data_IF_716530282473
#
_entry.id   IF_716530282473
#
_cell.length_a   1.000
_cell.length_b   1.000
_cell.length_c   1.000
_cell.angle_alpha   90.00
_cell.angle_beta   90.00
_cell.angle_gamma   90.00
#
_symmetry.space_group_name_H-M   'P 1'
#
loop_
_entity.id
_entity.type
_entity.pdbx_description
1 polymer ?
#
# COMPACT_ATOMS: atom_id res chain seq x y z
N UNK A 1 49.22 -31.01 -40.51
CA UNK A 1 49.20 -29.67 -39.57
C UNK A 1 48.13 -28.76 -39.00
N UNK A 2 48.27 -28.60 -37.99
CA UNK A 2 47.81 -27.08 -37.57
C UNK A 2 46.92 -25.96 -38.11
N UNK A 3 45.73 -25.62 -37.71
CA UNK A 3 45.08 -25.36 -35.83
C UNK A 3 44.09 -24.44 -35.81
N UNK A 4 43.29 -24.31 -34.60
CA UNK A 4 42.34 -23.73 -34.43
C UNK A 4 42.49 -22.21 -34.21
N UNK A 5 41.40 -21.61 -34.96
CA UNK A 5 41.16 -20.10 -33.72
C UNK A 5 40.09 -19.56 -34.05
N UNK A 6 39.03 -19.39 -33.32
CA UNK A 6 38.59 -18.85 -32.02
C UNK A 6 38.30 -18.00 -32.16
N UNK A 7 36.98 -17.42 -32.12
CA UNK A 7 36.46 -16.19 -31.88
C UNK A 7 34.52 -16.22 -31.60
N UNK A 8 34.75 -17.18 -30.33
CA UNK A 8 33.27 -17.21 -30.08
C UNK A 8 33.05 -15.91 -29.16
N UNK A 9 32.35 -14.93 -29.99
CA UNK A 9 31.46 -13.73 -29.22
C UNK A 9 30.59 -14.43 -28.20
N UNK A 10 30.66 -14.23 -26.77
CA UNK A 10 29.68 -14.83 -25.88
C UNK A 10 27.85 -14.38 -26.66
N UNK A 11 27.56 -15.49 -26.31
CA UNK A 11 26.13 -14.91 -26.54
C UNK A 11 25.47 -14.25 -25.16
N UNK A 12 25.42 -13.39 -25.03
CA UNK A 12 24.72 -12.64 -23.72
C UNK A 12 23.32 -13.63 -23.45
N UNK A 13 23.52 -14.61 -23.13
CA UNK A 13 22.67 -15.32 -22.37
C UNK A 13 21.67 -13.99 -21.77
N UNK A 14 20.47 -13.75 -22.17
CA UNK A 14 19.50 -12.88 -21.08
C UNK A 14 19.82 -13.23 -19.49
N UNK A 15 19.90 -12.51 -18.54
CA UNK A 15 20.40 -13.27 -17.14
C UNK A 15 18.37 -13.37 -16.86
N UNK A 16 18.22 -14.18 -16.46
CA UNK A 16 16.99 -14.78 -15.71
C UNK A 16 16.13 -13.51 -15.48
N UNK A 17 15.99 -12.60 -15.79
CA UNK A 17 14.93 -11.75 -15.43
C UNK A 17 14.49 -12.39 -14.04
N UNK A 18 14.84 -11.83 -12.81
CA UNK A 18 14.32 -12.48 -11.51
C UNK A 18 12.34 -11.85 -11.80
N UNK A 19 11.97 -13.08 -12.28
CA UNK A 19 10.66 -12.41 -12.32
C UNK A 19 9.94 -12.39 -10.74
N UNK A 20 10.38 -10.95 -10.25
CA UNK A 20 9.05 -10.79 -9.06
C UNK A 20 7.80 -11.53 -9.38
N UNK A 21 7.80 -12.74 -8.08
CA UNK A 21 6.77 -13.34 -8.67
C UNK A 21 5.28 -12.42 -7.88
N UNK A 22 4.80 -12.58 -8.75
CA UNK A 22 3.19 -11.52 -8.83
C UNK A 22 2.87 -11.94 -8.01
N UNK A 23 2.56 -10.78 -6.77
CA UNK A 23 1.73 -10.98 -5.66
C UNK A 23 0.09 -11.21 -6.19
N UNK A 24 -0.60 -12.44 -5.69
CA UNK A 24 -2.00 -11.83 -6.47
C UNK A 24 -2.92 -10.84 -5.59
N UNK A 25 -3.52 -9.94 -6.10
CA UNK A 25 -4.40 -8.77 -5.67
C UNK A 25 -5.53 -10.07 -4.50
N UNK A 26 -5.56 -9.56 -3.16
CA UNK A 26 -6.56 -10.03 -2.19
C UNK A 26 -7.56 -8.88 -2.17
N UNK A 27 -7.36 -7.98 -2.36
CA UNK A 27 -7.72 -6.30 -2.06
C UNK A 27 -7.77 -5.40 -3.15
N UNK A 28 -8.94 -4.91 -3.91
CA UNK A 28 -8.84 -3.77 -4.83
C UNK A 28 -9.07 -2.15 -4.31
N UNK A 29 -7.53 -2.02 -3.66
CA UNK A 29 -7.93 -0.21 -2.84
C UNK A 29 -8.36 0.77 -3.78
N UNK A 30 -8.02 0.85 -5.20
CA UNK A 30 -8.08 2.24 -5.95
C UNK A 30 -9.81 2.55 -5.67
N UNK A 31 -10.84 1.12 -5.66
CA UNK A 31 -12.07 1.42 -6.06
C UNK A 31 -12.90 2.13 -5.00
N UNK A 32 -11.83 1.96 -3.68
CA UNK A 32 -12.23 2.25 -2.09
C UNK A 32 -11.93 3.97 -2.18
N UNK A 33 -11.26 4.71 -2.95
CA UNK A 33 -10.74 6.27 -2.48
C UNK A 33 -11.87 6.58 -3.58
N UNK A 34 -11.99 8.20 -2.66
CA UNK A 34 -13.18 8.88 -2.58
C UNK A 34 -14.71 8.54 -2.15
N UNK A 35 -15.04 7.53 -1.70
CA UNK A 35 -15.53 6.53 -1.07
C UNK A 35 -16.26 7.78 0.55
N UNK A 36 -17.22 7.89 1.10
CA UNK A 36 -17.64 7.93 2.11
C UNK A 36 -17.10 6.65 3.43
N UNK A 37 -17.10 7.30 4.67
CA UNK A 37 -16.51 6.34 5.45
C UNK A 37 -17.86 5.38 5.44
N UNK A 38 -19.45 5.57 5.33
CA UNK A 38 -20.11 4.20 5.17
C UNK A 38 -20.33 3.68 3.69
N UNK A 39 -19.81 4.33 2.67
CA UNK A 39 -19.45 3.59 1.63
C UNK A 39 -18.42 2.56 2.04
N UNK A 40 -17.57 2.79 2.53
CA UNK A 40 -16.46 1.72 3.38
C UNK A 40 -17.21 0.52 4.28
N UNK A 41 -18.15 1.13 5.11
CA UNK A 41 -18.65 0.15 5.85
C UNK A 41 -19.55 -0.81 5.28
N UNK A 42 -20.14 0.05 4.01
CA UNK A 42 -20.78 -1.10 3.16
C UNK A 42 -20.71 -2.31 2.40
N UNK A 43 -19.58 -1.72 2.15
CA UNK A 43 -18.38 -2.68 1.21
C UNK A 43 -17.51 -3.26 1.96
N UNK A 44 -17.01 -2.93 3.16
CA UNK A 44 -15.99 -3.84 4.04
C UNK A 44 -16.51 -4.10 5.49
N UNK A 45 -17.77 -4.01 5.80
CA UNK A 45 -18.71 -4.34 7.14
C UNK A 45 -18.03 -3.47 7.93
N UNK A 46 -18.26 -3.52 9.26
CA UNK A 46 -18.37 -2.88 10.13
C UNK A 46 -16.68 -2.53 10.71
N UNK A 47 -16.44 -1.17 10.88
CA UNK A 47 -14.98 -0.74 11.02
C UNK A 47 -14.91 -1.18 12.63
N UNK A 48 -13.73 -1.19 13.23
CA UNK A 48 -13.10 -1.64 14.51
C UNK A 48 -12.62 -0.25 14.67
N UNK A 49 -12.36 -0.45 16.38
CA UNK A 49 -11.32 0.50 16.66
C UNK A 49 -10.44 1.00 16.50
N UNK A 50 -9.62 1.26 16.19
CA UNK A 50 -8.19 1.35 16.44
C UNK A 50 -7.03 0.66 17.33
N UNK A 51 -6.26 -0.33 17.26
CA UNK A 51 -6.02 -0.57 18.06
C UNK A 51 -4.71 0.27 19.11
N UNK A 52 -4.60 0.70 20.36
CA UNK A 52 -3.85 1.41 20.99
C UNK A 52 -2.07 1.46 20.44
N UNK A 53 -1.56 0.04 20.47
CA UNK A 53 -0.19 0.09 19.78
C UNK A 53 -0.01 0.75 18.45
N UNK A 54 -0.97 0.34 18.06
CA UNK A 54 -1.37 1.32 16.51
C UNK A 54 -1.07 2.37 16.46
N UNK A 55 -2.18 2.90 17.48
CA UNK A 55 -2.33 4.96 17.58
C UNK A 55 -1.01 5.35 17.41
N UNK A 56 -0.37 4.96 18.56
CA UNK A 56 1.30 4.83 19.32
C UNK A 56 2.23 5.08 17.97
N UNK A 57 2.10 4.55 16.79
CA UNK A 57 2.95 3.82 16.22
C UNK A 57 2.84 4.89 15.03
N UNK A 58 1.91 5.26 14.62
CA UNK A 58 1.43 6.08 13.71
C UNK A 58 2.42 7.98 13.66
N UNK A 59 2.75 7.87 12.84
CA UNK A 59 3.03 9.64 12.65
C UNK A 59 1.87 10.77 13.00
N UNK A 60 2.30 11.33 13.74
CA UNK A 60 1.21 12.61 14.09
C UNK A 60 0.73 13.47 13.17
N UNK A 61 1.44 13.13 12.08
CA UNK A 61 0.97 14.16 10.51
C UNK A 61 -0.57 13.35 9.86
N UNK A 62 -0.79 11.86 10.69
CA UNK A 62 -1.30 11.27 10.04
C UNK A 62 -2.68 11.09 11.04
N UNK A 63 -2.88 11.82 12.12
CA UNK A 63 -3.59 12.20 13.30
C UNK A 63 -4.13 13.24 13.18
N UNK A 64 -3.59 14.06 13.39
CA UNK A 64 -3.55 15.84 13.10
C UNK A 64 -4.43 16.15 11.83
N UNK A 65 -4.18 15.04 10.82
CA UNK A 65 -5.27 15.84 9.20
C UNK A 65 -6.42 15.23 9.53
N UNK A 66 -6.70 14.18 10.30
CA UNK A 66 -7.77 13.45 10.71
C UNK A 66 -8.90 13.91 11.82
N UNK A 67 -9.88 13.87 11.04
CA UNK A 67 -10.68 14.57 12.09
C UNK A 67 -10.74 12.82 13.12
N UNK A 68 -11.28 11.48 12.26
CA UNK A 68 -11.55 10.55 13.23
C UNK A 68 -10.98 9.29 11.65
N UNK A 69 -11.11 8.70 12.66
CA UNK A 69 -10.12 6.90 12.41
C UNK A 69 -10.97 6.20 12.26
N UNK A 70 -10.38 5.22 11.39
CA UNK A 70 -11.76 3.57 11.12
C UNK A 70 -10.96 2.45 10.63
N UNK A 71 -10.67 1.70 11.15
CA UNK A 71 -9.87 0.03 10.61
C UNK A 71 -11.05 -0.49 10.37
N UNK A 72 -10.31 -1.51 9.40
CA UNK A 72 -11.23 -2.48 8.46
C UNK A 72 -10.17 -3.27 8.19
N UNK A 73 -10.54 -4.60 7.83
CA UNK A 73 -9.84 -5.54 6.98
C UNK A 73 -10.74 -6.06 5.82
N UNK A 74 -9.49 -6.23 4.65
CA UNK A 74 -10.63 -6.77 4.10
C UNK A 74 -9.19 -7.35 2.79
N UNK A 75 -9.36 -8.67 2.42
CA UNK A 75 -8.39 -9.17 1.62
C UNK A 75 -6.63 -9.67 2.66
N UNK A 76 -7.32 -9.79 3.87
CA UNK A 76 -6.02 -10.18 4.83
C UNK A 76 -5.17 -8.99 5.16
N UNK A 77 -5.66 -7.61 4.98
CA UNK A 77 -4.44 -6.47 4.92
C UNK A 77 -5.74 -6.08 5.73
N UNK A 78 -5.16 -4.99 6.52
CA UNK A 78 -5.53 -4.16 7.68
C UNK A 78 -5.57 -2.82 6.98
N UNK A 79 -6.80 -1.95 7.01
CA UNK A 79 -7.23 -1.10 5.85
C UNK A 79 -6.97 0.31 7.27
N UNK A 80 -6.20 1.17 7.50
CA UNK A 80 -6.96 3.05 8.45
C UNK A 80 -7.55 3.79 7.61
N UNK A 81 -8.63 3.93 7.60
CA UNK A 81 -9.02 5.19 7.11
C UNK A 81 -8.94 6.38 7.79
N UNK A 82 -8.69 7.59 7.23
CA UNK A 82 -8.82 8.71 7.80
C UNK A 82 -9.45 9.52 6.99
N UNK A 83 -10.54 10.37 8.35
CA UNK A 83 -12.01 10.61 7.14
C UNK A 83 -12.40 11.79 8.20
N UNK A 84 -13.27 12.92 7.98
CA UNK A 84 -13.67 14.00 7.98
C UNK A 84 -14.73 13.32 8.78
N UNK A 85 -14.60 14.11 10.26
CA UNK A 85 -16.37 13.51 10.84
C UNK A 85 -17.30 14.06 10.52
N UNK A 86 -17.32 15.55 9.57
CA UNK A 86 -18.70 16.18 9.73
C UNK A 86 -19.23 15.78 8.25
N UNK A 87 -18.51 16.17 7.18
CA UNK A 87 -18.71 15.87 5.92
C UNK A 87 -18.24 14.47 5.87
N UNK A 88 -18.11 13.60 6.57
CA UNK A 88 -18.15 12.12 6.32
C UNK A 88 -16.91 11.26 5.01
N UNK A 89 -15.90 12.14 4.58
CA UNK A 89 -15.44 11.99 3.50
C UNK A 89 -14.51 11.80 4.03
N UNK A 90 -14.11 10.25 3.16
CA UNK A 90 -12.35 9.69 3.15
C UNK A 90 -11.19 10.52 2.82
N UNK A 91 -10.19 11.08 3.76
CA UNK A 91 -9.21 11.53 2.82
C UNK A 91 -8.21 10.99 3.05
N UNK A 92 -7.76 9.96 3.37
CA UNK A 92 -6.99 8.65 2.93
C UNK A 92 -6.92 7.35 3.65
N UNK A 93 -6.44 6.42 2.48
CA UNK A 93 -5.87 4.91 3.46
C UNK A 93 -4.72 4.73 3.64
N UNK A 94 -4.43 4.09 4.74
CA UNK A 94 -3.44 3.34 5.01
C UNK A 94 -3.78 2.09 5.01
N UNK A 95 -2.55 1.23 4.71
CA UNK A 95 -2.62 -0.04 4.65
C UNK A 95 -1.75 -0.26 5.43
N UNK A 96 -1.42 -1.15 6.46
CA UNK A 96 -0.73 -1.78 7.35
C UNK A 96 -0.44 -3.10 6.89
N UNK A 97 1.29 -2.70 6.87
CA UNK A 97 2.20 -4.03 6.50
C UNK A 97 3.65 -3.72 6.38
N UNK A 98 4.60 -4.70 6.78
CA UNK A 98 6.11 -4.32 6.58
C UNK A 98 6.75 -4.09 5.48
N UNK A 99 6.04 -5.14 3.97
CA UNK A 99 6.65 -4.97 2.88
C UNK A 99 6.24 -4.75 1.59
N UNK A 100 6.55 -3.54 1.49
CA UNK A 100 5.89 -2.17 0.29
C UNK A 100 5.66 -3.09 -1.23
N UNK A 101 6.47 -4.23 -1.70
CA UNK A 101 6.16 -4.65 -3.01
C UNK A 101 4.83 -5.68 -2.71
N UNK A 102 4.93 -6.09 -1.33
CA UNK A 102 3.31 -7.54 -0.88
C UNK A 102 2.05 -6.38 -0.40
N UNK A 103 2.47 -5.25 -0.12
CA UNK A 103 1.46 -4.44 0.02
C UNK A 103 0.67 -4.12 -1.58
N UNK A 104 1.64 -3.12 -2.11
CA UNK A 104 1.09 -2.94 -3.67
C UNK A 104 0.64 -3.54 -4.42
N UNK A 105 1.30 -5.18 -4.41
CA UNK A 105 0.20 -6.43 -5.24
C UNK A 105 -1.11 -6.33 -4.98
N UNK A 106 -1.35 -7.11 -3.37
CA UNK A 106 -2.36 -7.49 -2.49
C UNK A 106 -3.09 -5.90 -2.54
N UNK A 107 -2.98 -5.36 -2.37
CA UNK A 107 -3.93 -4.16 -2.75
C UNK A 107 -4.28 -3.18 -4.12
N UNK A 108 -3.95 -3.74 -5.01
CA UNK A 108 -3.77 -3.73 -6.65
C UNK A 108 -3.31 -2.03 -6.98
N UNK A 109 -2.64 -1.77 -5.93
CA UNK A 109 -1.92 -0.48 -6.15
C UNK A 109 -0.88 -0.42 -7.41
N UNK A 110 -0.60 0.61 -8.37
CA UNK A 110 0.13 0.51 -9.01
C UNK A 110 0.64 2.41 -8.78
N UNK A 111 2.53 2.00 -9.21
CA UNK A 111 3.36 3.40 -8.71
C UNK A 111 2.88 4.84 -9.68
N UNK A 112 2.39 4.34 -10.49
CA UNK A 112 2.29 5.39 -11.92
C UNK A 112 0.89 5.91 -12.23
N UNK A 113 -0.16 5.56 -10.68
CA UNK A 113 -1.49 5.98 -10.83
C UNK A 113 -2.08 7.43 -11.11
N UNK A 114 -2.59 7.68 -11.92
CA UNK A 114 -3.36 8.97 -12.41
C UNK A 114 -3.58 9.47 -11.59
N UNK A 115 -5.17 8.66 -10.45
CA UNK A 115 -5.88 9.26 -9.31
C UNK A 115 -5.51 9.10 -8.28
N UNK A 116 -4.39 8.66 -7.74
CA UNK A 116 -3.78 8.26 -6.29
C UNK A 116 -2.74 8.46 -6.33
N UNK A 117 -2.21 8.90 -5.00
CA UNK A 117 -0.77 9.23 -4.57
C UNK A 117 -0.24 7.74 -3.68
N UNK A 118 0.64 6.47 -3.76
CA UNK A 118 1.35 6.28 -2.61
C UNK A 118 2.39 6.58 -2.49
N UNK A 119 2.40 6.99 -0.68
CA UNK A 119 3.48 7.18 -0.12
C UNK A 119 3.73 6.06 0.98
N UNK A 120 5.26 5.83 1.26
CA UNK A 120 5.39 5.15 2.74
C UNK A 120 5.26 5.51 3.68
N UNK A 121 4.85 4.81 4.49
CA UNK A 121 4.55 5.47 6.14
C UNK A 121 5.10 4.66 6.94
N UNK A 122 6.61 5.51 7.51
CA UNK A 122 7.47 4.53 8.78
C UNK A 122 7.24 4.84 9.99
N UNK A 123 7.61 3.80 10.93
CA UNK A 123 7.36 4.21 12.26
C UNK A 123 8.26 5.22 12.83
N UNK A 124 7.31 6.49 13.80
CA UNK A 124 7.98 7.52 14.54
C UNK A 124 8.99 6.72 15.17
N UNK A 125 9.31 6.07 16.04
CA UNK A 125 10.44 5.53 16.95
C UNK A 125 11.47 5.21 15.81
N UNK A 126 11.09 4.55 14.65
CA UNK A 126 12.51 3.70 13.46
C UNK A 126 12.04 4.25 12.06
N UNK A 127 12.65 5.02 11.72
CA UNK A 127 12.37 5.89 10.38
C UNK A 127 12.67 4.86 9.03
N UNK A 128 13.60 3.71 9.23
CA UNK A 128 13.74 2.81 8.56
C UNK A 128 12.74 1.47 8.57
N UNK A 129 12.00 1.29 9.53
CA UNK A 129 11.29 0.09 9.44
C UNK A 129 9.62 0.99 8.94
N UNK A 130 9.13 0.28 7.71
CA UNK A 130 8.16 0.46 7.28
C UNK A 130 6.52 0.05 7.94
N UNK A 131 5.54 1.38 7.98
CA UNK A 131 5.02 0.95 8.93
C UNK A 131 3.58 0.54 8.26
N UNK A 132 3.68 1.01 7.09
CA UNK A 132 2.02 0.61 5.78
C UNK A 132 2.96 1.59 4.46
N UNK A 133 1.51 2.04 3.69
CA UNK A 133 1.34 2.30 2.59
C UNK A 133 0.15 3.62 2.59
N UNK A 134 0.43 4.69 2.86
CA UNK A 134 -0.78 5.88 2.42
C UNK A 134 -0.99 5.61 0.96
N UNK A 135 -2.36 5.59 0.74
CA UNK A 135 -3.12 5.85 -0.43
C UNK A 135 -3.71 7.51 -0.15
N UNK A 136 -3.99 8.15 -1.05
CA UNK A 136 -4.25 9.32 -1.31
C UNK A 136 -4.70 9.73 -2.71
N UNK A 137 -6.28 9.70 -2.47
CA UNK A 137 -7.23 10.69 -4.02
C UNK A 137 -6.63 11.54 -4.06
N UNK A 138 -5.91 12.14 -5.68
CA UNK A 138 -5.41 12.94 -6.58
C UNK A 138 -6.68 13.74 -7.19
N UNK A 139 -8.03 13.64 -7.21
CA UNK A 139 -9.06 14.23 -8.27
C UNK A 139 -9.41 15.52 -7.31
#
# INVERSE_FOLDING_TARGET
MAGCSGGREPHHAPAPGTVRAQVAPTANIPVLLGASIDGLRQRLGPSRPLPPHLAAALPEATLQLADSVATFRTGGLTLVASYDARSRQVRDLLLLGHHEDSLMGRAHLRVNAPNYLVMPVFYTDNSFRLLGLRVIATN
#
